data_IF_450943977706
#
_entry.id   IF_450943977706
#
_cell.length_a   1.000
_cell.length_b   1.000
_cell.length_c   1.000
_cell.angle_alpha   90.00
_cell.angle_beta   90.00
_cell.angle_gamma   90.00
#
_symmetry.space_group_name_H-M   'P 1'
#
loop_
_entity.id
_entity.type
_entity.pdbx_description
1 polymer ?
#
# COMPACT_ATOMS: atom_id res chain seq x y z
N UNK A 1 1.45 -4.71 -43.98
CA UNK A 1 -0.18 -3.65 -43.75
C UNK A 1 -1.08 -4.42 -42.65
N UNK A 2 -0.41 -4.30 -41.72
CA UNK A 2 -1.58 -3.13 -40.95
C UNK A 2 -3.09 -3.52 -40.58
N UNK A 3 -3.28 -3.01 -38.74
CA UNK A 3 -3.08 -3.23 -37.91
C UNK A 3 -4.26 -3.35 -37.06
N UNK A 4 -3.90 -4.08 -36.40
CA UNK A 4 -4.27 -4.69 -35.00
C UNK A 4 -3.87 -3.87 -33.57
N UNK A 5 -4.64 -2.62 -33.61
CA UNK A 5 -3.72 -1.82 -32.46
C UNK A 5 -4.56 -2.51 -31.23
N UNK A 6 -3.58 -3.16 -30.76
CA UNK A 6 -4.35 -4.16 -29.01
C UNK A 6 -4.75 -2.89 -28.51
N UNK A 7 -6.09 -2.40 -28.10
CA UNK A 7 -6.28 -1.35 -27.24
C UNK A 7 -6.11 -2.00 -25.67
N UNK A 8 -5.66 -1.44 -25.20
CA UNK A 8 -5.20 -1.91 -23.96
C UNK A 8 -6.40 -1.84 -23.03
N UNK A 9 -7.15 -3.41 -22.50
CA UNK A 9 -8.66 -3.12 -21.19
C UNK A 9 -8.63 -2.00 -20.85
N UNK A 10 -9.02 -0.69 -20.84
CA UNK A 10 -9.02 0.37 -19.46
C UNK A 10 -9.55 -0.45 -18.02
N UNK A 11 -8.48 -0.63 -17.60
CA UNK A 11 -9.15 -1.09 -15.93
C UNK A 11 -10.11 -0.39 -15.66
N UNK A 12 -10.89 -1.09 -15.74
CA UNK A 12 -12.48 -0.71 -14.54
C UNK A 12 -11.64 0.22 -14.00
N UNK A 13 -12.30 1.78 -13.46
CA UNK A 13 -12.31 2.34 -12.27
C UNK A 13 -13.30 1.96 -11.48
N UNK A 14 -12.62 1.28 -10.17
CA UNK A 14 -13.21 0.35 -8.94
C UNK A 14 -13.89 1.60 -8.06
N UNK A 15 -13.75 2.65 -8.12
CA UNK A 15 -13.73 4.21 -7.60
C UNK A 15 -12.92 4.27 -6.78
N UNK A 16 -12.37 5.63 -6.66
CA UNK A 16 -11.57 5.74 -4.97
C UNK A 16 -10.52 4.50 -4.27
N UNK A 17 -10.63 4.85 -2.83
CA UNK A 17 -10.15 3.74 -2.27
C UNK A 17 -10.36 2.24 -2.36
N UNK A 18 -9.72 1.34 -2.20
CA UNK A 18 -9.76 0.15 -2.14
C UNK A 18 -9.82 0.15 -0.32
N UNK A 19 -11.41 -0.26 -0.17
CA UNK A 19 -11.24 -0.55 1.62
C UNK A 19 -10.92 -2.16 1.99
N UNK A 20 -9.82 -1.71 2.65
CA UNK A 20 -9.38 -3.18 2.73
C UNK A 20 -10.86 -3.36 3.98
N UNK A 21 -11.30 -4.29 4.05
CA UNK A 21 -11.89 -4.66 5.48
C UNK A 21 -11.59 -4.49 6.41
N UNK A 22 -12.37 -3.66 7.12
CA UNK A 22 -11.60 -3.39 8.60
C UNK A 22 -11.84 -4.89 9.73
N UNK A 23 -10.90 -5.42 10.04
CA UNK A 23 -10.82 -6.53 10.93
C UNK A 23 -11.65 -6.37 12.15
N UNK A 24 -11.81 -5.22 12.50
CA UNK A 24 -12.64 -4.56 13.96
C UNK A 24 -13.39 -3.73 13.20
N UNK A 25 -14.58 -3.43 14.28
CA UNK A 25 -15.90 -2.10 13.57
C UNK A 25 -15.12 -0.70 14.29
N UNK A 26 -15.59 -0.32 13.88
CA UNK A 26 -15.02 1.40 13.94
C UNK A 26 -14.00 2.00 13.92
N UNK A 27 -12.79 1.26 12.74
CA UNK A 27 -11.59 1.64 12.18
C UNK A 27 -11.57 2.78 11.42
N UNK A 28 -10.99 3.63 11.24
CA UNK A 28 -10.96 4.92 10.42
C UNK A 28 -9.59 5.40 10.11
N UNK A 29 -9.95 5.37 8.60
CA UNK A 29 -8.66 5.65 7.45
C UNK A 29 -8.28 7.00 8.39
N UNK A 30 -6.82 7.31 8.02
CA UNK A 30 -5.59 8.40 9.02
C UNK A 30 -5.17 9.36 7.86
N UNK A 31 -5.40 8.94 6.86
CA UNK A 31 -4.33 9.11 5.08
C UNK A 31 -2.70 9.02 5.54
N UNK A 32 -2.30 9.11 4.06
CA UNK A 32 -0.89 8.79 3.82
C UNK A 32 0.05 10.16 4.78
N UNK A 33 -0.52 11.24 4.83
CA UNK A 33 -0.10 12.17 5.73
C UNK A 33 0.36 12.04 6.88
N UNK A 34 -0.31 11.03 8.04
CA UNK A 34 0.04 10.37 9.04
C UNK A 34 1.12 9.52 9.13
N UNK A 35 0.58 8.39 7.98
CA UNK A 35 1.88 6.93 7.75
C UNK A 35 3.49 7.77 7.41
N UNK A 36 3.16 9.04 7.05
CA UNK A 36 4.65 9.20 6.46
C UNK A 36 5.58 10.00 7.46
N UNK A 37 4.93 10.51 9.09
CA UNK A 37 5.38 10.91 9.91
C UNK A 37 6.98 9.87 10.26
N UNK A 38 6.04 9.12 10.13
CA UNK A 38 7.08 7.77 10.56
C UNK A 38 8.03 6.71 9.34
N UNK A 39 7.24 6.31 8.41
CA UNK A 39 7.43 5.26 7.37
C UNK A 39 7.84 6.51 6.49
N UNK A 40 8.97 6.99 6.68
CA UNK A 40 9.32 8.35 5.64
C UNK A 40 9.79 7.54 4.03
N UNK A 41 11.42 6.42 4.37
CA UNK A 41 11.64 6.10 3.50
C UNK A 41 10.46 5.27 2.38
N UNK A 42 9.94 4.20 3.36
CA UNK A 42 8.57 3.77 2.35
C UNK A 42 7.50 4.63 1.67
N UNK A 43 7.31 5.34 2.16
CA UNK A 43 6.15 6.69 1.88
C UNK A 43 7.18 6.96 0.61
N UNK A 44 8.59 7.48 0.36
CA UNK A 44 9.38 8.14 -0.48
C UNK A 44 9.04 6.70 -1.72
N UNK A 45 9.28 5.89 -1.85
CA UNK A 45 9.55 4.40 -2.60
C UNK A 45 8.42 3.79 -2.95
N UNK A 46 7.17 4.09 -2.12
CA UNK A 46 6.20 4.06 -2.57
C UNK A 46 5.25 5.09 -3.42
N UNK A 47 5.86 6.25 -3.60
CA UNK A 47 5.94 7.34 -4.39
C UNK A 47 6.47 7.41 -5.89
N UNK A 48 6.66 6.18 -5.52
CA UNK A 48 7.90 6.15 -7.14
C UNK A 48 6.87 4.64 -7.89
N UNK A 49 6.27 4.23 -7.19
CA UNK A 49 5.58 2.88 -7.83
C UNK A 49 4.89 3.15 -8.64
N UNK A 50 3.60 2.54 -9.22
CA UNK A 50 2.55 2.72 -10.14
C UNK A 50 1.20 3.05 -9.35
N UNK A 51 1.31 2.84 -7.85
CA UNK A 51 0.10 3.04 -7.02
C UNK A 51 0.36 3.66 -6.71
N UNK A 52 1.13 4.59 -6.26
CA UNK A 52 1.61 6.04 -5.85
C UNK A 52 1.37 7.09 -6.78
N UNK A 53 1.86 6.66 -8.20
CA UNK A 53 1.84 7.85 -8.87
C UNK A 53 0.31 7.59 -9.74
N UNK A 54 -0.45 6.89 -9.46
CA UNK A 54 -2.11 6.79 -9.76
C UNK A 54 -2.77 7.64 -9.85
N UNK A 55 -3.40 8.23 -10.79
CA UNK A 55 -4.64 9.49 -9.73
C UNK A 55 -6.12 8.73 -9.89
N UNK A 56 -7.00 8.89 -8.96
CA UNK A 56 -6.08 8.95 -7.28
C UNK A 56 -5.22 8.02 -7.23
N UNK A 57 -4.05 8.04 -5.87
CA UNK A 57 -3.36 7.03 -5.79
C UNK A 57 -3.93 5.88 -4.66
N UNK A 58 -3.64 4.92 -4.80
CA UNK A 58 -3.63 4.14 -3.60
C UNK A 58 -2.75 3.76 -2.58
N UNK A 59 -3.09 4.37 -1.27
CA UNK A 59 -2.23 4.55 -0.32
C UNK A 59 -2.11 4.03 0.83
N UNK A 60 -1.11 3.48 1.44
CA UNK A 60 -0.91 2.90 2.43
C UNK A 60 -2.17 1.97 2.82
N UNK A 61 -3.39 2.66 3.23
CA UNK A 61 -4.24 2.03 4.08
C UNK A 61 -5.04 1.18 2.82
N UNK A 62 -4.90 1.32 1.64
CA UNK A 62 -5.50 0.68 0.83
C UNK A 62 -5.07 -0.81 0.35
N UNK A 63 -4.15 -1.40 1.04
CA UNK A 63 -3.05 -2.69 0.90
C UNK A 63 -3.11 -2.71 2.98
N UNK A 64 -2.83 -2.01 3.49
CA UNK A 64 -2.53 -2.42 4.87
C UNK A 64 -3.75 -1.80 5.78
N UNK A 65 -4.87 -1.57 5.50
CA UNK A 65 -6.33 -1.23 6.54
C UNK A 65 -6.24 0.21 7.40
N UNK A 66 -7.32 0.31 7.36
CA UNK A 66 -7.46 1.13 8.39
C UNK A 66 -6.77 2.03 9.72
N UNK A 67 -5.46 2.87 9.54
CA UNK A 67 -4.56 3.24 10.56
C UNK A 67 -5.11 3.83 12.12
N UNK A 68 -6.29 3.63 11.85
CA UNK A 68 -6.20 4.51 13.39
C UNK A 68 -6.13 4.05 14.76
N UNK A 69 -5.87 2.61 15.03
CA UNK A 69 -5.72 1.89 15.95
C UNK A 69 -4.15 1.28 16.42
N UNK A 70 -3.37 1.39 14.64
CA UNK A 70 -2.34 1.20 14.94
C UNK A 70 -1.05 2.06 14.85
N UNK A 71 -1.55 3.04 14.30
CA UNK A 71 -0.67 4.23 14.16
C UNK A 71 -0.05 4.78 15.28
N UNK A 72 -0.52 4.90 16.75
CA UNK A 72 0.60 4.71 18.09
C UNK A 72 1.56 4.18 18.01
N UNK A 73 2.39 4.73 18.78
CA UNK A 73 4.02 4.25 18.91
C UNK A 73 4.33 2.71 19.00
N UNK A 74 3.63 2.52 20.91
CA UNK A 74 3.64 1.34 20.98
C UNK A 74 2.91 0.22 20.63
N UNK A 75 1.79 0.53 19.44
CA UNK A 75 1.15 -0.88 18.88
C UNK A 75 2.24 -0.91 17.29
N UNK A 76 2.79 0.28 16.57
CA UNK A 76 3.06 0.08 15.75
C UNK A 76 4.62 -1.00 15.59
N UNK A 77 5.21 -0.56 17.07
CA UNK A 77 6.37 -1.05 16.95
C UNK A 77 6.38 -2.40 17.04
N UNK A 78 5.39 -3.29 17.33
CA UNK A 78 4.88 -4.88 17.61
C UNK A 78 4.09 -4.94 16.48
N UNK A 79 4.48 -5.99 15.94
CA UNK A 79 3.98 -6.33 14.59
C UNK A 79 2.49 -7.05 14.98
N UNK A 80 2.70 -7.69 16.28
CA UNK A 80 1.66 -8.91 16.79
C UNK A 80 0.50 -7.82 17.26
N UNK A 81 0.75 -7.13 17.91
CA UNK A 81 -0.29 -5.65 18.52
C UNK A 81 -0.36 -5.21 17.21
N UNK A 82 0.21 -4.43 16.53
CA UNK A 82 -0.18 -3.80 15.06
C UNK A 82 -1.41 -4.41 14.20
N UNK A 83 -0.75 -6.17 14.04
CA UNK A 83 -1.88 -7.20 13.45
C UNK A 83 -3.43 -7.04 14.33
N UNK A 84 -3.55 -7.52 15.49
CA UNK A 84 -4.43 -7.48 16.76
C UNK A 84 -5.15 -6.02 16.76
N UNK A 85 -4.75 -4.62 16.38
CA UNK A 85 -5.42 -3.75 15.58
C UNK A 85 -5.82 -3.35 14.74
N UNK A 86 -5.97 -4.05 13.94
CA UNK A 86 -6.44 -4.16 12.32
C UNK A 86 -5.28 -3.69 11.27
N UNK A 87 -4.14 -4.12 11.47
CA UNK A 87 -3.00 -4.14 10.37
C UNK A 87 -3.23 -5.18 9.44
N UNK A 88 -3.39 -5.17 8.47
CA UNK A 88 -3.16 -5.91 7.13
C UNK A 88 -2.01 -6.55 6.97
N UNK A 89 -1.30 -7.35 6.38
CA UNK A 89 -0.43 -7.61 5.47
C UNK A 89 -0.69 -8.53 4.39
N UNK A 90 -1.16 -7.43 2.90
CA UNK A 90 -1.59 -8.13 2.07
C UNK A 90 -0.49 -9.27 1.80
N UNK A 91 -1.67 -10.61 1.20
CA UNK A 91 -0.03 -11.52 0.44
C UNK A 91 -0.69 -11.99 -0.94
N UNK A 92 -0.52 -13.07 -1.62
CA UNK A 92 -0.48 -13.24 -3.05
C UNK A 92 -2.14 -12.83 -3.67
N UNK A 93 -3.03 -13.37 -2.79
CA UNK A 93 -4.61 -13.26 -3.00
C UNK A 93 -5.01 -12.25 -2.75
N UNK A 94 -4.82 -11.44 -2.00
CA UNK A 94 -4.96 -10.00 -1.31
C UNK A 94 -5.31 -8.97 -2.56
N UNK A 95 -4.04 -9.18 -3.67
CA UNK A 95 -3.19 -8.27 -4.56
C UNK A 95 -4.28 -8.81 -6.24
N UNK A 96 -4.34 -10.48 -5.86
CA UNK A 96 -5.28 -10.85 -7.48
C UNK A 96 -6.90 -10.47 -7.22
N UNK A 97 -7.28 -9.12 -6.18
CA UNK A 97 -8.52 -8.87 -6.10
C UNK A 97 -8.50 -7.50 -7.50
N UNK A 98 -7.47 -7.17 -7.63
CA UNK A 98 -7.47 -6.27 -8.83
C UNK A 98 -6.05 -6.56 -9.55
N UNK A 99 -4.76 -7.20 -9.60
CA UNK A 99 -4.08 -7.99 -10.63
C UNK A 99 -4.55 -8.85 -11.37
N UNK A 100 -5.39 -9.21 -11.97
CA UNK A 100 -5.92 -10.73 -12.50
C UNK A 100 -5.48 -11.18 -13.31
N UNK A 101 -4.27 -10.53 -14.42
CA UNK A 101 -4.09 -11.00 -15.71
C UNK A 101 -2.46 -10.25 -15.30
N UNK A 102 -2.14 -10.26 -14.06
CA UNK A 102 -0.37 -9.77 -13.73
C UNK A 102 -0.13 -9.00 -12.90
N UNK A 103 1.12 -9.29 -12.16
CA UNK A 103 1.40 -8.47 -10.94
C UNK A 103 2.99 -8.20 -11.49
N UNK A 104 4.10 -7.04 -11.07
CA UNK A 104 5.34 -7.52 -10.76
C UNK A 104 5.39 -7.93 -9.03
N UNK A 105 6.50 -8.78 -9.03
CA UNK A 105 6.42 -8.77 -7.94
C UNK A 105 7.10 -7.84 -7.26
N UNK A 106 7.95 -6.25 -7.63
CA UNK A 106 8.91 -5.76 -7.19
C UNK A 106 8.43 -5.09 -6.45
N UNK A 107 6.90 -4.62 -6.87
CA UNK A 107 6.54 -3.67 -5.76
C UNK A 107 6.62 -3.79 -4.35
N UNK A 108 6.27 -5.28 -4.00
CA UNK A 108 6.40 -5.04 -2.06
C UNK A 108 7.77 -4.79 -1.88
N UNK A 109 8.72 -4.89 -2.34
CA UNK A 109 10.27 -5.10 -2.20
C UNK A 109 10.35 -3.07 -2.45
N UNK A 110 9.62 -2.89 -3.09
CA UNK A 110 9.84 -1.14 -3.29
C UNK A 110 9.66 -0.65 -2.40
N UNK A 111 8.04 -1.10 -2.22
CA UNK A 111 7.17 -0.03 -1.30
C UNK A 111 7.22 -0.04 -0.19
N UNK A 112 8.86 -1.29 0.47
CA UNK A 112 8.84 -1.53 2.32
C UNK A 112 10.47 -1.36 1.67
N UNK A 113 10.67 -1.16 0.97
CA UNK A 113 12.53 -0.58 1.10
C UNK A 113 12.66 0.71 2.18
N UNK A 114 13.86 0.09 2.51
CA UNK A 114 14.50 0.60 4.09
C UNK A 114 16.10 1.10 3.45
N UNK A 115 16.68 2.04 3.64
CA UNK A 115 17.77 2.29 3.47
C UNK A 115 18.42 1.13 3.77
N UNK A 116 19.74 0.71 2.69
CA UNK A 116 20.33 -0.74 3.24
C UNK A 116 20.71 0.00 4.77
N UNK A 117 20.98 -0.64 5.88
CA UNK A 117 21.54 -0.54 6.94
C UNK A 117 23.23 0.27 6.85
N UNK A 118 23.34 1.31 7.38
CA UNK A 118 24.63 1.99 6.85
C UNK A 118 24.85 3.44 6.41
N UNK A 119 23.55 3.89 5.63
CA UNK A 119 23.56 5.13 4.94
C UNK A 119 23.81 6.22 6.12
N UNK A 120 24.47 6.30 7.35
CA UNK A 120 24.96 7.55 7.80
C UNK A 120 26.35 7.67 7.34
N UNK A 121 26.37 8.91 7.19
CA UNK A 121 27.60 9.24 7.11
C UNK A 121 28.28 9.42 5.19
N UNK A 122 27.58 10.87 4.47
CA UNK A 122 28.76 11.28 4.06
C UNK A 122 28.17 12.75 3.76
#
# INVERSE_FOLDING_TARGET
MSDDTATTPAVVDIGGHVAVTATKDGLTRIGPAKCKICHKVQYASWLETAHGKRTPPLDCEDCHGPGSEYKGLKVMEDPEQARAAGLVTPDQAFCTQCHRSGRSADLMQQAHEHEPEGAEGL
#
